data_IF_096672639227
#
_entry.id   IF_096672639227
#
_cell.length_a   1.000
_cell.length_b   1.000
_cell.length_c   1.000
_cell.angle_alpha   90.00
_cell.angle_beta   90.00
_cell.angle_gamma   90.00
#
_symmetry.space_group_name_H-M   'P 1'
#
loop_
_entity.id
_entity.type
_entity.pdbx_description
1 polymer ?
#
# COMPACT_ATOMS: atom_id res chain seq x y z
N UNK A 1 -13.73 -60.22 -21.81
CA UNK A 1 -12.77 -59.46 -21.38
C UNK A 1 -12.76 -58.06 -21.46
N UNK A 2 -13.59 -57.20 -20.59
CA UNK A 2 -14.50 -55.84 -20.43
C UNK A 2 -13.99 -55.53 -19.10
N UNK A 3 -13.52 -54.56 -18.68
CA UNK A 3 -13.71 -53.55 -17.40
C UNK A 3 -12.24 -53.26 -16.93
N UNK A 4 -11.67 -52.31 -18.21
CA UNK A 4 -10.04 -51.93 -17.62
C UNK A 4 -10.03 -50.29 -17.66
N UNK A 5 -11.06 -49.40 -17.60
CA UNK A 5 -10.50 -48.03 -17.95
C UNK A 5 -11.22 -47.01 -17.67
N UNK A 6 -11.98 -47.29 -16.35
CA UNK A 6 -12.97 -46.32 -15.68
C UNK A 6 -12.74 -46.04 -14.38
N UNK A 7 -11.56 -46.52 -13.86
CA UNK A 7 -11.23 -45.71 -12.34
C UNK A 7 -10.08 -44.66 -12.62
N UNK A 8 -9.60 -43.98 -13.53
CA UNK A 8 -8.15 -43.51 -13.60
C UNK A 8 -8.93 -42.10 -13.71
N UNK A 9 -9.98 -41.67 -13.72
CA UNK A 9 -10.47 -40.31 -14.49
C UNK A 9 -11.18 -39.78 -12.86
N UNK A 10 -11.49 -40.00 -11.97
CA UNK A 10 -11.78 -39.51 -10.46
C UNK A 10 -11.31 -39.53 -9.66
N UNK A 11 -9.47 -39.75 -9.75
CA UNK A 11 -8.68 -39.48 -8.65
C UNK A 11 -8.42 -38.14 -8.88
N UNK A 12 -8.69 -37.24 -10.14
CA UNK A 12 -7.33 -36.04 -10.29
C UNK A 12 -8.75 -35.23 -10.08
N UNK A 13 -9.82 -35.13 -9.37
CA UNK A 13 -11.29 -33.83 -9.60
C UNK A 13 -11.01 -33.71 -8.17
N UNK A 14 -10.86 -34.41 -7.04
CA UNK A 14 -10.98 -33.90 -5.72
C UNK A 14 -9.86 -33.25 -4.76
N UNK A 15 -9.21 -32.83 -5.52
CA UNK A 15 -7.83 -32.01 -4.74
C UNK A 15 -7.93 -30.74 -4.76
N UNK A 16 -8.88 -30.22 -5.92
CA UNK A 16 -9.06 -28.46 -5.93
C UNK A 16 -10.10 -28.00 -5.69
N UNK A 17 -10.96 -28.32 -3.90
CA UNK A 17 -11.69 -27.48 -3.50
C UNK A 17 -11.14 -27.76 -1.72
N UNK A 18 -11.39 -26.62 -1.50
CA UNK A 18 -11.33 -25.89 0.20
C UNK A 18 -9.58 -25.03 0.66
N UNK A 19 -9.60 -24.66 -0.43
CA UNK A 19 -8.45 -22.99 -0.10
C UNK A 19 -9.11 -21.88 -0.48
N UNK A 20 -10.49 -21.94 -0.49
CA UNK A 20 -11.07 -20.29 -0.67
C UNK A 20 -9.61 -19.46 0.73
N UNK A 21 -8.72 -19.36 0.70
CA UNK A 21 -8.25 -18.14 1.63
C UNK A 21 -8.14 -16.90 0.94
N UNK A 22 -9.85 -16.82 2.18
CA UNK A 22 -10.09 -15.61 2.22
C UNK A 22 -8.58 -14.38 2.20
N UNK A 23 -8.09 -13.95 1.60
CA UNK A 23 -7.29 -12.71 1.33
C UNK A 23 -8.12 -11.50 2.25
N UNK A 24 -8.70 -11.53 3.40
CA UNK A 24 -8.67 -10.18 4.21
C UNK A 24 -7.89 -9.76 4.35
N UNK A 25 -6.83 -9.06 3.18
CA UNK A 25 -6.13 -8.19 3.01
C UNK A 25 -6.70 -6.44 3.27
N UNK A 26 -6.76 -6.98 5.12
CA UNK A 26 -7.17 -5.14 5.74
C UNK A 26 -6.23 -3.89 5.36
N UNK A 27 -6.52 -2.69 5.06
CA UNK A 27 -6.04 -1.57 4.65
C UNK A 27 -4.06 -1.78 5.23
N UNK A 28 -3.33 -1.22 4.74
CA UNK A 28 -1.93 -1.29 5.11
C UNK A 28 -1.70 -0.26 6.25
N UNK A 29 -1.28 -0.46 7.02
CA UNK A 29 -1.00 0.04 8.35
C UNK A 29 -0.42 1.96 7.65
N UNK A 30 0.86 1.42 6.80
CA UNK A 30 1.74 2.93 6.35
C UNK A 30 1.33 2.55 4.48
N UNK A 31 0.84 4.10 3.72
CA UNK A 31 0.97 4.42 2.45
C UNK A 31 1.78 5.50 2.54
N UNK A 32 3.49 4.88 1.65
CA UNK A 32 4.28 5.96 1.10
C UNK A 32 4.35 6.38 0.01
N UNK A 33 3.39 7.67 -0.29
CA UNK A 33 3.53 8.19 -1.14
C UNK A 33 4.21 9.19 -1.87
N UNK A 34 4.45 9.28 -3.34
CA UNK A 34 5.67 9.69 -3.65
C UNK A 34 5.51 9.87 -5.33
N UNK A 35 6.38 10.81 -6.20
CA UNK A 35 6.11 11.14 -7.66
C UNK A 35 7.07 10.36 -7.99
N UNK A 36 6.65 10.18 -9.14
CA UNK A 36 7.86 8.92 -10.02
C UNK A 36 9.13 9.78 -9.68
N UNK A 37 9.67 10.57 -9.88
CA UNK A 37 10.95 11.55 -9.41
C UNK A 37 11.82 11.46 -8.37
N UNK A 38 10.66 11.22 -7.23
CA UNK A 38 10.90 10.82 -6.24
C UNK A 38 11.19 9.22 -5.41
N UNK A 39 10.62 8.32 -6.90
CA UNK A 39 11.25 7.09 -6.54
C UNK A 39 11.63 5.94 -5.37
N UNK A 40 12.75 6.40 -5.60
CA UNK A 40 14.54 5.97 -4.93
C UNK A 40 14.18 6.81 -3.55
N UNK A 41 13.57 7.78 -3.20
CA UNK A 41 14.06 8.38 -2.12
C UNK A 41 12.65 6.89 -1.55
N UNK A 42 11.03 7.21 -2.02
CA UNK A 42 9.92 6.38 -1.42
C UNK A 42 10.34 4.89 -1.14
N UNK A 43 10.90 4.47 -2.01
CA UNK A 43 11.58 3.18 -1.89
C UNK A 43 12.92 3.28 -0.84
N UNK A 44 13.40 3.88 -0.48
CA UNK A 44 14.36 4.21 1.04
C UNK A 44 13.89 4.18 2.21
N UNK A 45 12.42 5.04 1.68
CA UNK A 45 11.88 4.96 3.40
C UNK A 45 11.14 4.09 3.75
N UNK A 46 10.63 3.13 2.63
CA UNK A 46 9.99 1.89 2.93
C UNK A 46 11.21 1.02 3.26
N UNK A 47 12.16 0.95 3.17
CA UNK A 47 13.22 0.06 3.28
C UNK A 47 13.92 0.44 4.48
N UNK A 48 13.65 1.33 5.41
CA UNK A 48 14.13 1.99 6.82
C UNK A 48 12.88 1.91 7.45
N UNK A 49 11.71 1.62 7.46
CA UNK A 49 10.33 1.40 8.08
C UNK A 49 10.29 -0.33 8.53
N UNK A 50 10.35 -0.52 10.37
CA UNK A 50 10.31 -1.42 10.47
C UNK A 50 9.16 -2.64 9.83
N UNK A 51 9.80 -3.69 9.13
CA UNK A 51 9.15 -5.02 8.94
C UNK A 51 7.92 -5.01 9.35
N UNK A 52 7.64 -4.64 10.74
CA UNK A 52 6.09 -5.34 11.32
C UNK A 52 4.89 -4.55 11.09
N UNK A 53 5.40 -3.67 10.15
CA UNK A 53 3.87 -2.79 9.70
C UNK A 53 3.86 -3.44 8.19
N UNK A 54 2.79 -3.45 7.64
CA UNK A 54 2.10 -3.56 6.41
C UNK A 54 2.52 -2.24 5.84
N UNK A 55 3.57 -1.85 5.26
CA UNK A 55 3.81 -0.83 4.12
C UNK A 55 3.31 -0.95 2.52
N UNK A 56 2.56 -0.28 1.73
CA UNK A 56 2.47 0.06 0.58
C UNK A 56 3.18 1.27 0.46
N UNK A 57 3.72 1.42 -1.15
CA UNK A 57 3.97 2.45 -1.77
C UNK A 57 3.05 2.49 -3.04
N UNK A 58 2.72 3.99 -3.13
CA UNK A 58 1.89 4.41 -4.21
C UNK A 58 2.90 5.56 -4.58
N UNK A 59 2.50 5.56 -6.02
CA UNK A 59 3.27 6.83 -7.33
C UNK A 59 2.16 7.53 -7.47
N UNK A 60 2.35 8.76 -6.65
CA UNK A 60 0.89 9.71 -6.46
C UNK A 60 1.33 10.35 -8.46
N UNK A 61 1.85 10.01 -9.11
CA UNK A 61 2.19 10.80 -10.57
C UNK A 61 0.83 10.42 -11.30
N UNK A 62 0.60 9.09 -10.81
CA UNK A 62 -0.52 8.40 -12.02
C UNK A 62 -1.79 9.46 -11.53
N UNK A 63 -1.59 9.98 -11.03
CA UNK A 63 -3.20 11.20 -10.42
C UNK A 63 -3.02 12.46 -11.72
N UNK A 64 -2.17 12.51 -12.15
CA UNK A 64 -1.97 13.99 -13.40
C UNK A 64 -2.98 13.31 -14.41
N UNK A 65 -3.08 12.24 -14.72
CA UNK A 65 -4.35 12.19 -15.67
C UNK A 65 -5.63 11.40 -15.11
N UNK A 66 -5.35 11.30 -13.99
CA UNK A 66 -6.71 11.16 -13.27
C UNK A 66 -7.71 12.45 -12.79
N UNK A 67 -8.74 12.10 -13.04
CA UNK A 67 -10.12 13.48 -13.01
C UNK A 67 -10.33 13.51 -11.35
N UNK A 68 -11.23 14.92 -11.12
CA UNK A 68 -11.27 15.13 -9.93
C UNK A 68 -12.06 13.73 -9.44
N UNK A 69 -12.83 13.13 -9.87
CA UNK A 69 -13.48 11.62 -8.86
C UNK A 69 -11.92 10.68 -8.71
N UNK A 70 -11.35 10.27 -9.63
CA UNK A 70 -10.18 9.53 -9.64
C UNK A 70 -9.24 9.94 -8.23
N UNK A 71 -9.13 11.31 -8.44
CA UNK A 71 -8.40 11.94 -7.13
C UNK A 71 -8.87 11.21 -5.59
N UNK A 72 -10.47 11.96 -5.62
CA UNK A 72 -11.03 12.05 -4.53
C UNK A 72 -11.49 10.16 -3.79
N UNK A 73 -11.53 9.79 -4.75
CA UNK A 73 -11.14 7.86 -4.58
C UNK A 73 -10.19 7.36 -3.76
N UNK A 74 -8.88 8.33 -4.56
CA UNK A 74 -7.55 7.85 -4.22
C UNK A 74 -7.19 8.02 -2.98
N UNK A 75 -8.03 9.61 -2.68
CA UNK A 75 -7.85 10.16 -1.45
C UNK A 75 -8.12 9.19 0.20
N UNK A 76 -9.66 8.50 -0.11
CA UNK A 76 -10.64 7.60 0.37
C UNK A 76 -9.67 6.20 0.74
N UNK A 77 -9.34 6.25 -0.50
CA UNK A 77 -8.47 4.44 -0.11
C UNK A 77 -7.32 4.88 0.70
N UNK A 78 -6.62 5.96 0.89
CA UNK A 78 -4.98 6.12 1.01
C UNK A 78 -5.33 6.18 2.30
N UNK A 79 -6.47 7.11 2.82
CA UNK A 79 -7.10 7.32 4.57
C UNK A 79 -7.21 6.50 4.97
N UNK A 80 -7.42 5.23 4.76
CA UNK A 80 -7.84 4.32 5.37
C UNK A 80 -6.35 3.40 5.91
N UNK A 81 -5.17 4.04 5.87
CA UNK A 81 -3.85 3.37 6.13
C UNK A 81 -4.30 4.36 7.69
N UNK A 82 -3.68 3.67 8.74
CA UNK A 82 -3.09 4.51 10.20
C UNK A 82 -2.58 5.68 9.97
N UNK A 83 -1.76 5.44 8.86
CA UNK A 83 -0.51 6.53 8.71
C UNK A 83 -0.50 6.95 6.90
N UNK A 84 -0.59 7.94 6.55
CA UNK A 84 0.06 8.40 5.01
C UNK A 84 0.97 9.41 5.37
N UNK A 85 1.81 8.75 4.36
CA UNK A 85 3.59 9.44 4.37
C UNK A 85 3.62 10.18 3.19
N UNK A 86 3.92 11.20 3.17
CA UNK A 86 4.01 11.93 1.84
C UNK A 86 5.66 12.19 1.59
N UNK A 87 6.21 11.80 0.36
CA UNK A 87 7.35 11.76 0.29
C UNK A 87 7.68 13.06 0.00
N UNK A 88 8.30 14.19 0.10
CA UNK A 88 8.83 16.04 -0.31
C UNK A 88 10.13 15.62 -0.35
N UNK A 89 10.46 14.98 -1.82
CA UNK A 89 12.04 15.03 -2.27
C UNK A 89 11.75 16.59 -3.21
N UNK A 90 11.96 16.38 -4.57
CA UNK A 90 12.46 17.47 -5.81
C UNK A 90 10.53 17.34 -5.87
N UNK A 91 9.68 17.31 -5.59
CA UNK A 91 8.54 17.18 -5.55
C UNK A 91 7.93 17.25 -4.36
N UNK A 92 6.67 17.68 -4.76
CA UNK A 92 5.41 17.27 -3.31
C UNK A 92 4.25 16.86 -3.73
N UNK A 93 3.94 15.57 -3.13
CA UNK A 93 2.71 14.62 -3.31
C UNK A 93 1.22 16.04 -2.97
N UNK A 94 1.28 16.78 -2.30
CA UNK A 94 0.52 17.98 -2.18
C UNK A 94 0.18 18.34 -3.26
N UNK A 95 0.53 18.37 -4.58
CA UNK A 95 -0.03 18.95 -5.83
C UNK A 95 -1.37 18.24 -6.40
N UNK A 96 -1.35 17.55 -5.93
CA UNK A 96 -2.14 16.02 -6.80
C UNK A 96 -3.00 15.41 -5.73
N UNK A 97 -2.98 15.36 -4.24
CA UNK A 97 -3.60 15.37 -3.17
C UNK A 97 -3.76 16.24 -2.15
N UNK A 98 -4.99 16.96 -1.18
CA UNK A 98 -5.34 17.43 -0.36
C UNK A 98 -4.35 17.45 0.85
N UNK A 99 -3.48 17.90 1.46
CA UNK A 99 -3.38 17.31 2.97
C UNK A 99 -4.45 17.13 4.28
N UNK A 100 -5.68 17.80 3.68
CA UNK A 100 -6.65 17.69 4.76
C UNK A 100 -7.82 16.50 4.08
N UNK A 101 -7.40 15.86 3.37
CA UNK A 101 -7.84 14.39 3.28
C UNK A 101 -7.56 13.48 4.45
N UNK A 102 -6.44 13.69 4.73
CA UNK A 102 -5.69 13.27 5.39
C UNK A 102 -5.54 13.22 7.30
N UNK A 103 -6.51 11.89 7.70
CA UNK A 103 -6.11 12.68 9.48
C UNK A 103 -4.69 12.34 10.06
N UNK A 104 -4.03 11.48 9.66
CA UNK A 104 -2.61 11.08 10.04
C UNK A 104 -1.46 11.24 9.01
N UNK A 105 -1.16 12.44 8.45
CA UNK A 105 -0.35 13.01 7.01
C UNK A 105 0.94 13.06 8.50
N UNK A 106 2.02 12.34 7.54
CA UNK A 106 3.30 12.33 7.99
C UNK A 106 3.91 13.27 6.38
N UNK A 107 4.27 14.47 6.31
CA UNK A 107 5.34 14.64 5.34
C UNK A 107 6.83 14.34 5.69
N UNK A 108 7.39 14.12 5.42
CA UNK A 108 9.07 13.57 5.24
C UNK A 108 9.92 13.91 4.02
N UNK A 109 11.37 14.07 3.96
CA UNK A 109 11.88 14.62 2.95
C UNK A 109 13.59 14.10 3.23
N UNK A 110 13.75 13.35 3.84
CA UNK A 110 14.38 11.96 3.81
C UNK A 110 14.35 10.86 4.28
N UNK A 111 15.28 9.91 4.39
CA UNK A 111 15.24 8.75 4.91
C UNK A 111 16.23 8.67 6.65
N UNK A 112 16.64 9.71 6.95
CA UNK A 112 17.03 10.25 8.26
C UNK A 112 16.24 9.38 9.25
N UNK A 113 16.99 9.00 10.55
CA UNK A 113 16.42 8.38 11.72
C UNK A 113 15.19 9.68 12.38
N UNK A 114 15.37 10.45 12.27
CA UNK A 114 14.75 11.23 12.91
C UNK A 114 13.48 11.53 12.14
N UNK A 115 13.37 11.37 10.92
CA UNK A 115 11.91 11.56 9.79
C UNK A 115 10.83 9.79 9.90
N UNK A 116 12.45 8.63 9.90
CA UNK A 116 11.46 7.57 9.89
C UNK A 116 10.83 7.07 11.74
N UNK A 117 11.59 8.01 12.61
CA UNK A 117 11.14 7.77 14.22
C UNK A 117 9.73 8.96 13.98
N UNK A 118 9.47 9.72 13.53
CA UNK A 118 7.93 10.46 12.85
C UNK A 118 7.36 9.63 12.08
N UNK A 119 7.48 8.93 11.58
CA UNK A 119 6.31 8.08 11.18
C UNK A 119 6.11 6.82 11.86
N UNK A 120 6.91 6.60 12.79
CA UNK A 120 6.97 5.07 13.25
C UNK A 120 5.52 6.33 14.77
N UNK A 121 6.14 7.41 15.46
CA UNK A 121 5.67 8.22 16.41
C UNK A 121 4.07 8.46 15.63
N UNK A 122 3.43 8.46 14.54
CA UNK A 122 2.57 8.61 13.84
C UNK A 122 1.62 7.24 13.96
N UNK A 123 2.27 6.22 13.89
CA UNK A 123 1.66 4.42 13.72
C UNK A 123 1.59 4.12 15.24
N UNK A 124 1.65 4.97 16.15
CA UNK A 124 1.61 4.96 17.71
C UNK A 124 0.89 5.25 18.05
N UNK A 125 0.29 6.20 17.52
CA UNK A 125 -0.60 7.44 17.71
C UNK A 125 -1.86 7.28 16.91
N UNK A 126 -2.26 6.14 16.13
CA UNK A 126 -3.26 6.16 15.38
C UNK A 126 -4.02 4.83 15.85
N UNK A 127 -3.44 4.03 17.19
CA UNK A 127 -4.04 3.05 17.64
C UNK A 127 -4.78 2.99 18.42
#
# INVERSE_FOLDING_TARGET
MKNFNLFLLASFISFCSLYSVSVNAGPPDVYVVYLADDKALGKSIVSALPKQYKVKKYNATILLISDYSGKQKTALRLSKAKVVVFVNGKHTPTKLLDPKDFNNLVSVKSNQVGEIDRIVAGLSNAN
#
